data_IF_514329667912
#
_entry.id   IF_514329667912
#
_cell.length_a   1.000
_cell.length_b   1.000
_cell.length_c   1.000
_cell.angle_alpha   90.00
_cell.angle_beta   90.00
_cell.angle_gamma   90.00
#
_symmetry.space_group_name_H-M   'P 1'
#
loop_
_entity.id
_entity.type
_entity.pdbx_description
1 polymer ?
#
# COMPACT_ATOMS: atom_id res chain seq x y z
N UNK A 1 -5.43 18.36 7.75
CA UNK A 1 -4.63 17.32 7.08
C UNK A 1 -5.02 15.68 7.37
N UNK A 2 -6.53 15.25 6.74
CA UNK A 2 -6.54 13.87 7.16
C UNK A 2 -5.52 13.21 6.53
N UNK A 3 -4.78 12.62 7.38
CA UNK A 3 -3.80 11.52 6.86
C UNK A 3 -4.41 9.78 6.00
N UNK A 4 -5.07 9.92 4.98
CA UNK A 4 -5.67 8.65 4.92
C UNK A 4 -4.39 7.22 4.68
N UNK A 5 -5.10 6.25 4.41
CA UNK A 5 -4.52 5.01 4.81
C UNK A 5 -3.98 4.81 2.88
N UNK A 6 -4.69 5.43 2.43
CA UNK A 6 -3.77 5.49 0.68
C UNK A 6 -2.73 6.45 0.81
N UNK A 7 -2.51 8.00 1.64
CA UNK A 7 -1.28 8.52 1.89
C UNK A 7 -0.45 7.88 2.10
N UNK A 8 -0.50 7.47 3.30
CA UNK A 8 0.41 6.77 4.11
C UNK A 8 1.12 5.49 3.42
N UNK A 9 0.46 4.49 2.67
CA UNK A 9 0.71 3.62 1.93
C UNK A 9 1.77 4.25 0.63
N UNK A 10 1.18 5.35 -0.44
CA UNK A 10 2.15 6.18 -0.91
C UNK A 10 3.74 6.40 -0.56
N UNK A 11 3.41 7.01 0.65
CA UNK A 11 4.89 7.83 1.56
C UNK A 11 5.74 6.47 1.70
N UNK A 12 5.13 5.18 2.54
CA UNK A 12 5.85 4.13 2.80
C UNK A 12 6.82 3.48 1.56
N UNK A 13 5.71 3.44 0.25
CA UNK A 13 6.14 2.49 -0.69
C UNK A 13 6.99 3.24 -1.42
N UNK A 14 7.20 5.09 -1.29
CA UNK A 14 8.18 5.92 -2.09
C UNK A 14 9.53 6.00 -1.17
N UNK A 15 9.28 5.67 0.22
CA UNK A 15 10.44 5.48 1.55
C UNK A 15 11.40 4.18 1.22
N UNK A 16 10.70 3.49 0.61
CA UNK A 16 11.16 2.30 0.06
C UNK A 16 11.95 2.24 -1.16
N UNK A 17 11.71 3.10 -1.70
CA UNK A 17 12.46 2.75 -3.02
C UNK A 17 11.50 2.26 -4.53
N UNK A 18 10.45 1.56 -3.59
CA UNK A 18 9.66 0.79 -4.62
C UNK A 18 8.88 1.56 -5.66
N UNK A 19 8.92 1.77 -7.14
CA UNK A 19 7.52 1.98 -7.59
C UNK A 19 6.26 1.10 -7.47
N UNK A 20 4.80 1.31 -8.08
CA UNK A 20 3.74 0.66 -8.04
C UNK A 20 3.94 -0.72 -8.58
N UNK A 21 4.74 -0.79 -9.75
CA UNK A 21 4.40 -2.07 -10.30
C UNK A 21 5.20 -2.87 -9.32
N UNK A 22 6.61 -2.91 -8.72
CA UNK A 22 6.92 -3.89 -7.88
C UNK A 22 6.84 -3.80 -6.40
N UNK A 23 5.97 -3.05 -5.84
CA UNK A 23 4.78 -3.14 -5.03
C UNK A 23 3.70 -4.38 -5.27
N UNK A 24 3.35 -4.17 -6.29
CA UNK A 24 2.50 -4.91 -6.93
C UNK A 24 2.49 -6.39 -7.39
N UNK A 25 3.82 -6.76 -7.86
CA UNK A 25 4.68 -7.74 -7.74
C UNK A 25 4.79 -8.23 -6.62
N UNK A 26 5.31 -7.78 -5.55
CA UNK A 26 5.92 -8.15 -3.92
C UNK A 26 4.28 -8.77 -3.16
N UNK A 27 3.16 -7.73 -3.69
CA UNK A 27 2.10 -8.69 -2.94
C UNK A 27 1.13 -9.44 -4.20
N UNK A 28 1.72 -10.06 -4.94
CA UNK A 28 1.21 -10.73 -6.19
C UNK A 28 -0.43 -9.79 -6.71
N UNK A 29 -0.40 -8.40 -7.02
CA UNK A 29 -1.70 -7.53 -7.59
C UNK A 29 -1.12 -6.93 -8.50
N UNK A 30 -2.39 -6.18 -9.40
CA UNK A 30 -2.19 -5.86 -10.48
C UNK A 30 -1.06 -4.15 -10.23
N UNK A 31 -0.42 -3.83 -10.82
CA UNK A 31 -0.02 -2.52 -10.76
C UNK A 31 -1.31 -1.29 -10.43
N UNK A 32 -1.95 -1.19 -11.56
CA UNK A 32 -3.64 -0.20 -11.50
C UNK A 32 -4.27 -0.73 -10.31
N UNK A 33 -4.12 -2.08 -9.40
CA UNK A 33 -4.77 -1.98 -8.09
C UNK A 33 -3.51 -1.05 -7.20
N UNK A 34 -2.57 -1.42 -7.15
CA UNK A 34 -2.03 -0.45 -6.12
C UNK A 34 -2.45 0.88 -6.52
N UNK A 35 -2.41 1.83 -7.84
CA UNK A 35 -2.85 3.32 -7.71
C UNK A 35 -3.93 3.42 -7.61
N UNK A 36 -5.21 2.07 -7.85
CA UNK A 36 -6.03 2.88 -7.31
C UNK A 36 -6.31 2.85 -5.81
N UNK A 37 -5.64 1.70 -4.96
CA UNK A 37 -5.59 2.28 -3.55
C UNK A 37 -4.87 3.19 -2.88
N UNK A 38 -3.42 3.60 -3.34
CA UNK A 38 -2.80 5.41 -3.23
C UNK A 38 -4.14 6.22 -3.57
N UNK A 39 -5.03 5.82 -4.56
CA UNK A 39 -6.33 6.99 -4.83
C UNK A 39 -7.67 6.92 -4.23
N UNK A 40 -7.52 5.91 -3.39
CA UNK A 40 -8.37 5.94 -2.00
C UNK A 40 -9.22 4.73 -1.97
N UNK A 41 -8.89 3.88 -2.98
CA UNK A 41 -10.18 2.46 -3.07
C UNK A 41 -10.06 1.96 -1.81
N UNK A 42 -11.10 1.93 -1.31
CA UNK A 42 -11.08 0.90 0.04
C UNK A 42 -10.81 -0.37 -0.16
N UNK A 43 -10.06 -1.12 0.62
CA UNK A 43 -9.46 -2.65 0.66
C UNK A 43 -9.60 -3.49 2.43
N UNK A 44 -10.11 -4.53 1.75
CA UNK A 44 -10.13 -5.00 3.06
C UNK A 44 -9.02 -5.44 3.96
N UNK A 45 -9.52 -5.76 5.12
CA UNK A 45 -7.64 -5.68 6.46
C UNK A 45 -6.87 -6.83 5.73
N UNK A 46 -7.61 -7.80 5.39
CA UNK A 46 -6.78 -9.24 4.81
C UNK A 46 -6.03 -8.89 3.68
N UNK A 47 -6.32 -7.68 3.07
CA UNK A 47 -5.64 -7.71 1.69
C UNK A 47 -4.17 -5.74 2.21
N UNK A 48 -4.99 -4.90 3.13
CA UNK A 48 -3.66 -4.20 4.00
C UNK A 48 -2.71 -5.21 4.58
N UNK A 49 -3.13 -6.29 4.98
CA UNK A 49 -1.94 -6.91 5.93
C UNK A 49 -0.90 -7.58 4.72
N UNK A 50 -1.54 -8.20 3.84
CA UNK A 50 -0.97 -8.58 3.27
C UNK A 50 0.33 -7.80 2.24
N UNK A 51 -0.28 -6.08 1.95
CA UNK A 51 0.40 -5.11 1.83
C UNK A 51 1.43 -4.50 2.97
N UNK A 52 0.96 -4.14 3.90
CA UNK A 52 2.03 -4.31 4.90
C UNK A 52 2.95 -5.04 5.18
N UNK A 53 3.38 -6.65 4.42
CA UNK A 53 3.61 -7.23 5.03
C UNK A 53 4.93 -7.15 3.78
N UNK A 54 4.29 -7.35 2.98
CA UNK A 54 5.09 -7.11 1.65
C UNK A 54 5.97 -5.59 1.52
N UNK A 55 5.62 -4.65 2.06
CA UNK A 55 6.08 -3.36 2.78
C UNK A 55 6.98 -3.80 3.86
N UNK A 56 6.78 -4.42 4.58
CA UNK A 56 7.44 -4.61 5.60
C UNK A 56 7.55 -3.91 7.27
N UNK A 57 6.28 -3.62 7.28
CA UNK A 57 5.14 -2.61 8.01
C UNK A 57 4.26 -3.28 8.70
N UNK A 58 4.10 -2.73 9.88
CA UNK A 58 2.52 -3.48 10.45
C UNK A 58 1.32 -2.74 9.98
N UNK A 59 0.49 -3.22 9.79
CA UNK A 59 -1.34 -2.43 9.62
C UNK A 59 -1.35 -1.39 10.41
N UNK A 60 -1.24 -1.17 11.32
CA UNK A 60 -1.27 -0.33 12.17
C UNK A 60 -0.69 1.09 11.62
N UNK A 61 0.88 0.64 11.09
CA UNK A 61 1.49 2.16 10.63
C UNK A 61 0.94 2.95 9.58
N UNK A 62 -0.19 1.89 8.81
CA UNK A 62 -0.56 1.92 8.31
C UNK A 62 -2.28 2.69 8.04
N UNK A 63 -2.96 2.87 9.23
CA UNK A 63 -3.92 3.24 10.03
C UNK A 63 -3.93 4.69 10.45
#
# INVERSE_FOLDING_TARGET
>A
MVVNLSSKLKLKRKQKGLTQLELARKVGVSESYICQIENGKMISIKKLDKMAKALGCEPKDML
#
